data_IF_998810973554
#
_entry.id   IF_998810973554
#
_cell.length_a   1.000
_cell.length_b   1.000
_cell.length_c   1.000
_cell.angle_alpha   90.00
_cell.angle_beta   90.00
_cell.angle_gamma   90.00
#
_symmetry.space_group_name_H-M   'P 1'
#
loop_
_entity.id
_entity.type
_entity.pdbx_description
1 polymer ?
#
# COMPACT_ATOMS: atom_id res chain seq x y z
N UNK A 1 -2.94 -19.68 -3.95
CA UNK A 1 -3.31 -20.83 -4.78
C UNK A 1 -1.70 -21.87 -4.40
N UNK A 2 -2.29 -22.94 -5.24
CA UNK A 2 -0.97 -23.76 -5.20
C UNK A 2 0.27 -24.05 -6.07
N UNK A 3 0.13 -23.36 -7.12
CA UNK A 3 0.62 -23.18 -8.43
C UNK A 3 1.86 -22.10 -8.14
N UNK A 4 2.75 -22.94 -8.87
CA UNK A 4 4.52 -22.20 -9.27
C UNK A 4 4.56 -20.70 -9.19
N UNK A 5 3.40 -19.88 -9.88
CA UNK A 5 3.50 -18.21 -9.61
C UNK A 5 2.57 -17.80 -9.20
N UNK A 6 1.64 -18.67 -7.98
CA UNK A 6 0.54 -17.79 -7.53
C UNK A 6 1.03 -17.23 -6.54
N UNK A 7 0.16 -16.15 -5.80
CA UNK A 7 0.63 -15.47 -4.34
C UNK A 7 0.25 -16.11 -3.15
N UNK A 8 1.51 -15.74 -2.58
CA UNK A 8 1.51 -16.33 -0.87
C UNK A 8 1.77 -15.42 -0.14
N UNK A 9 0.80 -15.77 1.12
CA UNK A 9 0.97 -15.12 2.28
C UNK A 9 1.48 -15.37 3.43
N UNK A 10 1.96 -14.51 4.05
CA UNK A 10 3.39 -14.92 4.67
C UNK A 10 2.92 -13.95 6.36
N UNK A 11 2.97 -14.28 7.14
CA UNK A 11 3.27 -13.48 8.52
C UNK A 11 4.95 -13.06 8.98
N UNK A 12 5.24 -11.97 8.80
CA UNK A 12 6.79 -11.92 9.90
C UNK A 12 6.53 -12.16 11.04
N UNK A 13 5.19 -12.35 12.25
CA UNK A 13 5.16 -12.81 13.33
C UNK A 13 5.80 -14.16 13.48
N UNK A 14 6.11 -15.16 12.06
CA UNK A 14 6.62 -16.66 12.17
C UNK A 14 7.99 -16.49 12.64
N UNK A 15 8.78 -15.94 12.26
CA UNK A 15 10.27 -15.35 11.83
C UNK A 15 10.56 -13.84 13.60
N UNK A 16 9.83 -13.11 12.86
CA UNK A 16 10.42 -12.16 14.47
C UNK A 16 9.94 -12.19 15.24
N UNK A 17 9.02 -12.95 15.67
CA UNK A 17 8.12 -13.52 17.01
C UNK A 17 9.29 -14.51 17.82
N UNK A 18 10.13 -15.46 17.54
CA UNK A 18 11.35 -16.32 17.59
C UNK A 18 12.75 -15.66 17.66
N UNK A 19 12.69 -13.99 16.88
CA UNK A 19 14.16 -13.72 17.49
C UNK A 19 14.13 -12.87 18.64
N UNK A 20 14.90 -12.89 18.97
CA UNK A 20 15.49 -12.56 20.47
C UNK A 20 15.76 -10.98 20.42
N UNK A 21 15.27 -9.98 21.31
CA UNK A 21 16.06 -8.74 20.82
C UNK A 21 17.31 -8.91 20.79
N UNK A 22 17.89 -8.79 21.87
CA UNK A 22 19.81 -9.12 21.94
C UNK A 22 19.94 -9.54 20.50
N UNK A 23 19.77 -10.91 20.23
CA UNK A 23 20.20 -11.57 19.25
C UNK A 23 20.11 -10.13 18.22
N UNK A 24 18.92 -9.83 17.46
CA UNK A 24 18.82 -8.81 16.90
C UNK A 24 19.59 -7.51 17.01
N UNK A 25 19.91 -6.98 17.88
CA UNK A 25 20.96 -6.25 17.83
C UNK A 25 22.42 -6.63 17.49
N UNK A 26 22.73 -7.61 18.34
CA UNK A 26 24.30 -8.14 17.85
C UNK A 26 24.44 -8.68 16.68
N UNK A 27 23.56 -8.95 15.31
CA UNK A 27 23.09 -9.96 14.24
C UNK A 27 23.29 -8.71 13.08
N UNK A 28 22.09 -7.86 13.53
CA UNK A 28 21.61 -7.15 12.55
C UNK A 28 21.49 -5.58 12.66
N UNK A 29 21.59 -5.72 14.10
CA UNK A 29 21.81 -4.17 14.58
C UNK A 29 23.29 -3.34 14.13
N UNK A 30 23.89 -4.23 14.58
CA UNK A 30 25.35 -3.71 14.01
C UNK A 30 25.32 -3.02 12.65
N UNK A 31 24.80 -3.41 11.91
CA UNK A 31 24.87 -2.99 10.14
C UNK A 31 24.05 -1.87 9.98
N UNK A 32 23.42 -1.13 11.28
CA UNK A 32 22.91 0.19 11.10
C UNK A 32 23.62 1.27 11.73
N UNK A 33 23.44 2.05 11.28
CA UNK A 33 24.00 3.47 12.09
C UNK A 33 22.57 4.69 12.09
N UNK A 34 22.83 4.69 13.56
CA UNK A 34 21.98 5.77 14.11
C UNK A 34 21.73 6.78 13.27
N UNK A 35 22.71 7.72 12.73
CA UNK A 35 23.30 8.78 12.03
C UNK A 35 23.12 8.46 10.82
N UNK A 36 22.70 7.77 10.02
CA UNK A 36 21.89 7.51 8.76
C UNK A 36 20.57 6.86 8.70
N UNK A 37 19.64 6.89 10.23
CA UNK A 37 18.45 6.15 10.11
C UNK A 37 17.70 7.12 10.12
N UNK A 38 18.60 8.53 11.18
CA UNK A 38 17.98 9.67 11.37
C UNK A 38 17.85 10.18 9.60
N UNK A 39 18.81 10.31 9.07
CA UNK A 39 18.48 10.91 7.38
C UNK A 39 17.42 10.49 6.69
N UNK A 40 16.52 9.34 7.09
CA UNK A 40 15.16 9.41 6.41
C UNK A 40 14.26 10.04 6.79
N UNK A 41 13.30 10.38 5.53
CA UNK A 41 12.25 11.26 6.04
C UNK A 41 10.94 11.24 6.25
N UNK A 42 11.32 9.62 6.92
CA UNK A 42 9.69 9.46 7.82
C UNK A 42 10.58 9.49 9.41
N UNK A 43 11.76 9.80 9.12
CA UNK A 43 12.21 10.19 11.49
C UNK A 43 12.83 11.98 10.37
N UNK A 44 13.79 12.20 10.05
CA UNK A 44 14.01 13.55 10.07
C UNK A 44 12.59 14.99 9.77
N UNK A 45 11.57 14.61 9.05
CA UNK A 45 10.10 15.34 9.21
C UNK A 45 9.96 15.26 10.44
N UNK A 46 9.50 14.29 11.49
CA UNK A 46 8.81 13.99 12.33
C UNK A 46 9.66 14.87 13.16
N UNK A 47 11.19 14.47 13.07
CA UNK A 47 12.12 15.72 14.28
C UNK A 47 12.11 17.07 13.75
N UNK A 48 11.93 17.56 12.65
CA UNK A 48 11.78 18.57 12.10
C UNK A 48 10.36 19.57 12.91
N UNK A 49 9.47 18.82 12.86
CA UNK A 49 8.23 19.13 13.20
C UNK A 49 8.06 19.17 14.82
N UNK A 50 9.05 18.53 15.45
CA UNK A 50 8.88 18.12 16.86
C UNK A 50 8.26 17.16 17.27
N UNK A 51 6.90 16.03 16.24
CA UNK A 51 6.70 15.29 16.49
C UNK A 51 6.95 13.66 17.55
N UNK A 52 6.67 13.35 18.17
CA UNK A 52 6.77 12.31 19.14
C UNK A 52 7.07 11.27 18.32
N UNK A 53 8.76 10.39 18.74
CA UNK A 53 8.69 9.05 18.06
C UNK A 53 9.01 7.99 19.14
N UNK A 54 8.53 7.25 18.83
CA UNK A 54 8.34 5.62 19.74
C UNK A 54 9.53 5.49 19.35
N UNK A 55 10.33 4.18 19.99
CA UNK A 55 11.49 3.50 20.20
C UNK A 55 11.23 2.55 19.31
N UNK A 56 9.61 1.83 18.95
CA UNK A 56 9.30 0.56 18.43
C UNK A 56 9.12 1.36 16.52
N UNK A 57 8.31 2.65 16.53
CA UNK A 57 8.27 3.21 15.07
C UNK A 57 10.12 3.34 14.54
N UNK A 58 10.85 4.15 15.59
CA UNK A 58 12.42 4.37 14.89
C UNK A 58 13.03 2.80 14.79
N UNK A 59 12.73 1.78 15.21
CA UNK A 59 13.22 0.09 14.95
C UNK A 59 12.95 0.07 13.51
N UNK A 60 11.62 -0.16 13.57
CA UNK A 60 10.39 -0.37 12.03
C UNK A 60 11.18 -0.79 11.07
N UNK A 61 12.05 0.38 10.78
CA UNK A 61 12.86 0.31 9.24
C UNK A 61 14.24 -1.33 9.55
N UNK A 62 14.62 -1.15 10.60
CA UNK A 62 15.28 -2.65 10.61
C UNK A 62 14.17 -3.56 10.83
N UNK A 63 13.04 -3.82 11.05
CA UNK A 63 12.51 -5.07 11.28
C UNK A 63 11.90 -5.18 10.29
N UNK A 64 11.54 -3.99 8.93
CA UNK A 64 11.10 -4.59 7.85
C UNK A 64 12.47 -4.37 7.28
N UNK A 65 14.01 -4.19 7.53
CA UNK A 65 14.77 -4.70 6.49
C UNK A 65 15.02 -5.71 6.83
N UNK A 66 14.93 -6.24 8.05
CA UNK A 66 15.25 -8.38 8.41
C UNK A 66 14.03 -8.97 7.62
N UNK A 67 12.58 -8.54 7.70
CA UNK A 67 12.08 -9.12 6.89
C UNK A 67 12.38 -9.52 5.42
N UNK A 68 12.03 -8.55 4.85
CA UNK A 68 13.46 -8.46 3.00
C UNK A 68 14.00 -8.94 3.37
N UNK A 69 15.48 -9.14 4.14
CA UNK A 69 16.02 -10.51 4.04
C UNK A 69 16.12 -11.56 3.69
N UNK A 70 14.65 -12.12 4.88
CA UNK A 70 14.39 -13.12 5.83
C UNK A 70 13.75 -13.86 4.14
N UNK A 71 12.62 -13.41 3.69
CA UNK A 71 12.14 -13.48 2.29
C UNK A 71 12.94 -14.07 1.28
N UNK A 72 14.08 -13.26 1.23
CA UNK A 72 14.94 -13.05 0.03
C UNK A 72 15.40 -14.78 0.13
N UNK A 73 15.91 -15.16 1.41
CA UNK A 73 16.28 -16.25 1.84
C UNK A 73 15.82 -17.59 1.59
N UNK A 74 14.39 -17.49 2.24
CA UNK A 74 13.45 -18.58 3.02
C UNK A 74 12.56 -18.61 1.31
N UNK A 75 12.56 -17.73 0.40
CA UNK A 75 11.53 -17.66 -0.64
C UNK A 75 12.21 -16.93 -1.98
N UNK A 76 13.19 -16.87 -1.76
CA UNK A 76 14.17 -16.31 -3.05
C UNK A 76 13.21 -14.63 -3.59
N UNK A 77 12.52 -13.82 -2.49
CA UNK A 77 12.18 -12.98 -2.99
C UNK A 77 13.29 -11.61 -3.06
N UNK A 78 13.26 -11.15 -4.46
CA UNK A 78 14.47 -9.87 -5.09
C UNK A 78 14.22 -8.81 -4.78
N UNK A 79 12.81 -8.54 -5.20
CA UNK A 79 11.97 -7.22 -5.08
C UNK A 79 11.35 -6.98 -4.34
N UNK A 80 11.34 -5.78 -3.71
CA UNK A 80 9.86 -5.48 -2.40
C UNK A 80 9.68 -3.83 -2.87
N UNK A 81 8.11 -3.56 -3.57
CA UNK A 81 7.64 -2.85 -3.70
C UNK A 81 7.03 -2.06 -2.54
N UNK A 82 6.37 -0.58 -3.08
CA UNK A 82 5.65 -0.04 -1.61
C UNK A 82 5.44 1.51 -2.08
N UNK A 83 4.89 2.13 -1.46
CA UNK A 83 4.54 3.21 -1.48
C UNK A 83 5.99 4.48 -1.30
N UNK A 84 6.11 5.05 -1.64
CA UNK A 84 7.24 6.19 -1.47
C UNK A 84 7.60 6.90 0.14
N UNK A 85 6.69 6.45 0.98
CA UNK A 85 6.87 6.28 2.35
C UNK A 85 7.38 5.34 2.76
N UNK A 86 7.61 4.32 2.14
CA UNK A 86 8.68 2.98 2.23
C UNK A 86 9.87 2.97 1.97
N UNK A 87 10.42 4.26 1.27
CA UNK A 87 11.41 3.84 0.42
C UNK A 87 12.60 3.51 1.46
N UNK A 88 12.79 4.34 2.77
CA UNK A 88 13.91 4.01 3.55
C UNK A 88 13.66 2.54 4.28
N UNK A 89 12.76 2.32 4.26
CA UNK A 89 12.61 0.58 4.98
C UNK A 89 12.79 -0.41 3.93
N UNK A 90 12.80 -0.32 2.67
CA UNK A 90 12.70 -0.73 1.42
C UNK A 90 15.04 -1.19 1.08
N UNK A 91 15.27 0.15 1.15
CA UNK A 91 16.78 0.68 1.09
C UNK A 91 17.40 -0.08 2.40
N UNK A 92 17.05 -0.12 3.43
CA UNK A 92 17.52 -0.91 4.24
C UNK A 92 17.74 -2.52 4.12
N UNK A 93 16.06 -2.80 3.92
CA UNK A 93 16.65 -4.28 3.39
C UNK A 93 17.26 -4.57 2.36
N UNK A 94 17.56 -3.55 1.10
CA UNK A 94 18.55 -3.70 0.62
C UNK A 94 19.86 -3.65 1.01
N UNK A 95 20.21 -2.75 1.79
CA UNK A 95 21.56 -3.11 2.08
C UNK A 95 21.83 -4.08 3.24
N UNK A 96 21.13 -4.58 4.18
CA UNK A 96 21.22 -5.64 4.87
C UNK A 96 21.13 -6.94 4.02
N UNK A 97 20.88 -7.03 3.25
CA UNK A 97 20.70 -8.52 2.02
C UNK A 97 22.34 -8.16 1.43
N UNK A 98 22.90 -7.48 1.13
CA UNK A 98 23.96 -6.62 0.22
C UNK A 98 24.82 -7.36 1.40
N UNK A 99 24.96 -6.86 2.92
CA UNK A 99 25.95 -6.55 3.81
C UNK A 99 26.46 -8.05 4.32
N UNK A 100 24.91 -8.80 4.49
CA UNK A 100 25.05 -9.83 5.33
C UNK A 100 25.16 -11.42 4.63
N UNK A 101 24.43 -11.07 3.45
CA UNK A 101 24.42 -12.30 2.23
C UNK A 101 25.20 -12.20 1.22
N UNK A 102 25.71 -10.65 1.04
CA UNK A 102 26.14 -10.78 -0.30
C UNK A 102 25.03 -10.94 -1.41
N UNK A 103 23.99 -10.70 -1.40
CA UNK A 103 22.83 -10.60 -2.32
C UNK A 103 22.19 -9.54 -3.25
N UNK A 104 21.89 -9.05 -4.23
CA UNK A 104 21.47 -8.03 -5.16
C UNK A 104 20.06 -8.04 -4.48
N UNK A 105 19.66 -7.11 -4.09
CA UNK A 105 18.10 -6.95 -3.72
C UNK A 105 17.80 -5.45 -4.06
N UNK A 106 16.08 -5.58 -4.33
CA UNK A 106 15.58 -4.21 -5.02
C UNK A 106 14.26 -3.94 -4.66
N UNK A 107 14.46 -2.69 -4.89
CA UNK A 107 13.28 -1.60 -4.58
C UNK A 107 12.57 -0.70 -5.22
N UNK A 108 11.70 -1.12 -5.30
CA UNK A 108 10.26 0.26 -6.64
C UNK A 108 9.27 0.49 -5.47
N UNK A 109 9.07 1.97 -5.35
CA UNK A 109 8.07 2.77 -5.05
C UNK A 109 7.47 3.20 -6.11
N UNK A 110 6.14 3.75 -5.69
CA UNK A 110 5.23 4.89 -6.34
C UNK A 110 4.95 5.85 -5.87
N UNK A 111 4.37 6.93 -6.30
CA UNK A 111 3.88 7.81 -5.58
C UNK A 111 2.41 7.76 -4.85
N UNK A 112 2.73 8.14 -3.46
CA UNK A 112 1.28 7.93 -2.67
C UNK A 112 0.18 8.50 -3.28
N UNK A 113 -0.61 7.23 -3.16
CA UNK A 113 -2.01 7.85 -3.90
C UNK A 113 -3.36 8.82 -2.60
N UNK A 114 -3.25 9.92 -3.61
CA UNK A 114 -3.78 11.12 -2.94
C UNK A 114 -5.63 11.57 -3.48
N UNK A 115 -6.05 11.61 -2.97
CA UNK A 115 -7.77 12.60 -3.93
C UNK A 115 -6.86 13.82 -4.48
N UNK A 116 -7.42 14.41 -4.87
CA UNK A 116 -7.77 15.78 -5.56
C UNK A 116 -7.21 16.95 -4.80
N UNK A 117 -7.73 17.00 -3.98
CA UNK A 117 -7.69 18.02 -2.98
C UNK A 117 -6.29 17.73 -1.45
N UNK A 118 -5.64 16.70 -2.10
CA UNK A 118 -4.12 15.97 -1.55
C UNK A 118 -4.01 15.37 -0.20
N UNK A 119 -5.11 15.01 -0.03
CA UNK A 119 -5.27 14.18 0.83
C UNK A 119 -5.15 12.58 0.73
N UNK A 120 -4.62 12.00 1.87
CA UNK A 120 -4.33 10.51 1.20
C UNK A 120 -5.46 9.51 1.24
N UNK A 121 -5.40 8.78 -0.08
CA UNK A 121 -6.81 8.30 -0.60
C UNK A 121 -6.55 6.90 0.72
N UNK A 122 -7.87 6.52 0.96
CA UNK A 122 -8.68 5.38 1.78
C UNK A 122 -8.52 5.77 3.51
N UNK A 123 -8.67 6.96 3.60
CA UNK A 123 -8.46 7.64 4.72
C UNK A 123 -9.80 8.54 5.39
N UNK A 124 -10.91 8.82 5.11
CA UNK A 124 -11.70 9.51 5.59
C UNK A 124 -12.43 9.88 7.05
N UNK A 125 -13.13 11.23 7.09
CA UNK A 125 -13.23 11.68 8.10
C UNK A 125 -13.93 10.99 9.04
N UNK A 126 -14.59 9.72 8.43
CA UNK A 126 -15.73 8.81 8.87
C UNK A 126 -14.81 7.10 8.99
N UNK A 127 -13.53 7.53 9.29
CA UNK A 127 -12.79 5.96 8.86
C UNK A 127 -12.12 5.91 7.81
N UNK A 128 -11.72 4.56 7.71
CA UNK A 128 -11.10 3.86 6.85
C UNK A 128 -12.30 3.63 5.68
N UNK A 129 -11.66 3.19 4.34
CA UNK A 129 -12.49 2.49 3.16
C UNK A 129 -12.33 1.39 3.15
N UNK A 130 -13.36 0.17 3.69
CA UNK A 130 -13.11 -0.98 4.20
C UNK A 130 -12.92 -2.11 3.07
N UNK A 131 -12.01 -2.87 2.97
CA UNK A 131 -12.91 -4.08 1.61
C UNK A 131 -12.83 -5.20 2.19
N UNK A 132 -13.22 -5.32 3.57
CA UNK A 132 -14.34 -6.65 4.40
C UNK A 132 -15.84 -6.19 4.52
N UNK A 133 -16.69 -6.77 4.00
CA UNK A 133 -18.30 -6.52 4.09
C UNK A 133 -18.84 -6.43 5.50
N UNK A 134 -18.14 -7.07 6.42
CA UNK A 134 -18.69 -6.63 7.96
C UNK A 134 -18.09 -5.46 8.49
N UNK A 135 -17.29 -4.76 7.94
CA UNK A 135 -16.92 -3.20 8.24
C UNK A 135 -17.63 -2.36 7.68
N UNK A 136 -17.80 -2.80 5.88
CA UNK A 136 -18.12 -1.82 5.37
C UNK A 136 -19.34 -2.49 4.08
N UNK A 137 -20.33 -2.25 4.59
CA UNK A 137 -21.62 -3.20 3.84
C UNK A 137 -21.36 -2.53 2.18
N UNK A 138 -21.41 -3.66 1.47
CA UNK A 138 -20.98 -3.41 -0.16
C UNK A 138 -21.75 -2.13 -0.58
N UNK A 139 -23.36 -1.66 -0.33
CA UNK A 139 -23.52 -0.65 -1.04
C UNK A 139 -22.40 0.98 -0.43
N UNK A 140 -22.39 1.07 0.37
CA UNK A 140 -21.65 1.70 1.13
C UNK A 140 -20.19 2.05 0.86
N UNK A 141 -19.77 1.02 0.12
CA UNK A 141 -18.62 0.75 -0.39
C UNK A 141 -18.48 1.48 -1.80
N UNK A 142 -19.54 1.00 -2.53
CA UNK A 142 -20.27 1.40 -4.03
C UNK A 142 -20.09 2.84 -3.93
N UNK A 143 -21.21 3.20 -2.49
CA UNK A 143 -21.04 4.93 -2.82
C UNK A 143 -20.17 5.54 -2.66
N UNK A 144 -19.14 5.54 -1.43
CA UNK A 144 -17.78 5.92 -1.78
C UNK A 144 -16.90 6.03 -3.11
N UNK A 145 -17.06 4.98 -4.23
CA UNK A 145 -16.46 5.15 -5.29
C UNK A 145 -17.19 6.33 -5.93
N UNK A 146 -18.35 6.35 -6.01
CA UNK A 146 -19.64 6.80 -6.65
C UNK A 146 -19.58 8.52 -6.14
N UNK A 147 -19.07 8.69 -4.79
CA UNK A 147 -19.00 9.79 -4.61
C UNK A 147 -17.54 10.41 -4.77
N UNK A 148 -16.61 9.60 -5.54
CA UNK A 148 -15.66 10.52 -5.12
C UNK A 148 -15.37 11.80 -6.42
N UNK A 149 -14.65 13.15 -5.73
CA UNK A 149 -14.41 14.12 -6.84
C UNK A 149 -14.32 13.69 -8.22
N UNK A 150 -14.67 14.83 -9.30
CA UNK A 150 -15.11 14.50 -10.94
C UNK A 150 -13.16 14.66 -11.33
N UNK A 151 -12.55 15.20 -10.38
CA UNK A 151 -11.30 15.53 -10.98
C UNK A 151 -10.10 14.05 -10.36
N UNK A 152 -10.66 13.41 -9.83
CA UNK A 152 -10.01 12.18 -9.49
C UNK A 152 -10.67 10.74 -10.91
N UNK A 153 -11.85 10.90 -11.24
CA UNK A 153 -12.84 9.74 -11.81
C UNK A 153 -11.85 9.11 -12.81
N UNK A 154 -10.85 9.94 -13.64
CA UNK A 154 -9.79 9.34 -14.43
C UNK A 154 -8.87 8.76 -14.14
N UNK A 155 -8.42 9.13 -13.02
CA UNK A 155 -7.09 9.04 -12.46
C UNK A 155 -8.02 7.30 -12.14
N UNK A 156 -8.66 7.34 -11.05
CA UNK A 156 -9.40 6.07 -10.36
C UNK A 156 -9.72 4.50 -11.15
N UNK A 157 -10.64 5.40 -12.38
CA UNK A 157 -10.50 4.11 -13.55
C UNK A 157 -9.20 3.44 -13.98
N UNK A 158 -8.35 4.59 -14.00
CA UNK A 158 -6.75 3.64 -14.69
C UNK A 158 -6.35 2.90 -13.54
N UNK A 159 -6.29 3.29 -12.25
CA UNK A 159 -6.05 2.50 -11.22
C UNK A 159 -6.49 1.35 -10.56
N UNK A 160 -7.92 1.22 -10.50
CA UNK A 160 -8.68 0.67 -10.21
C UNK A 160 -9.33 -0.62 -11.01
N UNK A 161 -9.44 0.01 -12.25
CA UNK A 161 -10.25 -1.08 -13.22
C UNK A 161 -9.51 -1.88 -14.62
N UNK A 162 -9.75 -2.43 -15.25
CA UNK A 162 -9.28 -3.43 -15.95
C UNK A 162 -9.99 -2.89 -17.85
N UNK A 163 -10.90 -1.84 -17.73
CA UNK A 163 -11.09 -0.70 -18.77
C UNK A 163 -10.07 -0.45 -19.83
N UNK A 164 -10.76 -0.72 -21.08
CA UNK A 164 -9.44 -0.44 -21.96
C UNK A 164 -9.09 0.78 -21.77
N UNK A 165 -8.05 1.71 -22.42
CA UNK A 165 -7.37 2.98 -21.89
C UNK A 165 -8.21 3.76 -23.27
N UNK A 166 -8.82 4.04 -23.91
CA UNK A 166 -9.70 4.26 -25.30
C UNK A 166 -11.01 4.79 -24.02
N UNK A 167 -11.66 3.40 -23.43
CA UNK A 167 -12.94 3.66 -22.80
C UNK A 167 -12.61 4.32 -21.42
N UNK A 168 -11.07 4.39 -20.69
CA UNK A 168 -11.07 4.73 -19.72
C UNK A 168 -11.01 6.96 -20.84
N UNK A 169 -10.73 6.98 -21.77
CA UNK A 169 -10.45 8.18 -22.35
C UNK A 169 -12.05 8.69 -22.56
N UNK A 170 -12.38 8.26 -23.21
CA UNK A 170 -13.66 8.57 -23.39
C UNK A 170 -15.15 8.93 -22.25
N UNK A 171 -14.35 8.08 -21.11
CA UNK A 171 -15.35 8.21 -19.79
C UNK A 171 -14.61 9.57 -18.94
N UNK A 172 -13.34 10.10 -18.99
CA UNK A 172 -12.38 10.86 -18.32
C UNK A 172 -13.09 12.46 -19.46
N UNK A 173 -13.79 12.00 -20.58
CA UNK A 173 -14.01 13.31 -21.37
C UNK A 173 -15.37 14.15 -20.77
N UNK A 174 -16.17 12.66 -20.22
CA UNK A 174 -17.47 13.49 -19.77
C UNK A 174 -17.08 14.53 -18.77
N UNK A 175 -18.35 15.74 -18.76
CA UNK A 175 -18.67 16.97 -18.32
C UNK A 175 -19.84 17.31 -17.69
N UNK A 176 -19.76 17.94 -16.72
CA UNK A 176 -20.81 18.33 -15.84
C UNK A 176 -21.62 17.21 -15.82
N UNK A 177 -23.06 16.75 -15.61
CA UNK A 177 -24.32 16.09 -15.03
C UNK A 177 -23.92 14.61 -15.92
N UNK A 178 -22.80 14.45 -16.94
CA UNK A 178 -22.70 13.10 -17.48
C UNK A 178 -21.20 12.35 -17.11
N UNK A 179 -20.55 13.10 -15.64
CA UNK A 179 -19.35 12.45 -15.53
C UNK A 179 -19.92 11.77 -13.90
N UNK A 180 -21.23 11.85 -13.90
CA UNK A 180 -22.20 10.93 -13.01
C UNK A 180 -22.09 9.05 -13.59
N UNK A 181 -22.04 8.79 -14.75
CA UNK A 181 -21.87 8.01 -15.84
C UNK A 181 -20.37 7.41 -15.54
N UNK A 182 -19.27 8.09 -15.52
CA UNK A 182 -18.25 7.67 -15.07
C UNK A 182 -17.79 6.75 -13.90
N UNK A 183 -18.49 7.93 -12.97
CA UNK A 183 -18.19 7.52 -11.63
C UNK A 183 -19.02 6.33 -11.63
N UNK A 184 -20.20 6.27 -11.81
CA UNK A 184 -21.03 5.05 -11.82
C UNK A 184 -20.33 3.90 -12.41
N UNK A 185 -19.81 3.72 -13.30
CA UNK A 185 -18.66 2.69 -13.90
C UNK A 185 -17.60 2.56 -13.07
N UNK A 186 -16.86 3.52 -12.47
CA UNK A 186 -15.74 3.15 -11.61
C UNK A 186 -16.38 2.68 -10.64
N UNK A 187 -17.46 3.07 -10.00
CA UNK A 187 -18.04 2.19 -8.84
C UNK A 187 -18.09 0.87 -8.74
N UNK A 188 -19.36 0.61 -10.11
CA UNK A 188 -19.45 -0.61 -10.48
C UNK A 188 -18.05 -1.68 -10.73
N UNK A 189 -17.22 -1.27 -11.44
CA UNK A 189 -16.02 -1.80 -11.72
C UNK A 189 -14.88 -2.27 -10.54
N UNK A 190 -15.23 -1.43 -9.32
CA UNK A 190 -14.54 -1.64 -8.28
C UNK A 190 -14.90 -2.46 -6.96
N UNK A 191 -16.15 -2.13 -7.40
CA UNK A 191 -17.23 -3.05 -6.40
C UNK A 191 -17.47 -4.83 -6.88
N UNK A 192 -17.48 -4.47 -8.05
CA UNK A 192 -17.34 -6.48 -8.96
C UNK A 192 -15.86 -6.95 -8.43
N UNK A 193 -15.20 -6.27 -8.26
CA UNK A 193 -13.23 -6.66 -8.49
C UNK A 193 -13.58 -7.05 -6.69
N UNK A 194 -13.88 -6.72 -5.99
CA UNK A 194 -13.62 -6.64 -4.47
C UNK A 194 -15.00 -7.52 -3.97
N UNK A 195 -16.02 -7.11 -4.13
CA UNK A 195 -16.99 -7.82 -3.69
C UNK A 195 -17.84 -8.85 -4.74
N UNK A 196 -17.43 -9.02 -6.16
CA UNK A 196 -17.79 -10.11 -6.58
C UNK A 196 -19.38 -8.83 -7.00
N UNK A 197 -19.67 -9.65 -8.74
CA UNK A 197 -20.60 -8.94 -9.35
C UNK A 197 -22.13 -9.02 -9.14
N UNK A 198 -22.63 -9.57 -8.15
CA UNK A 198 -24.45 -9.47 -7.67
C UNK A 198 -23.87 -8.53 -6.37
N UNK A 199 -22.74 -8.12 -5.82
CA UNK A 199 -22.63 -7.37 -5.16
C UNK A 199 -22.59 -5.62 -5.25
N UNK A 200 -21.85 -5.59 -6.84
CA UNK A 200 -22.24 -4.21 -7.32
C UNK A 200 -23.68 -4.37 -7.96
N UNK A 201 -24.17 -5.56 -8.72
CA UNK A 201 -25.78 -5.19 -9.15
C UNK A 201 -26.27 -4.40 -8.18
N UNK A 202 -26.07 -5.52 -7.01
CA UNK A 202 -27.65 -5.21 -6.36
C UNK A 202 -27.10 -3.28 -5.31
N UNK A 203 -25.99 -3.38 -5.06
CA UNK A 203 -25.26 -1.60 -4.56
C UNK A 203 -26.30 -0.91 -5.50
N UNK A 204 -25.69 -1.26 -6.93
CA UNK A 204 -26.09 -0.13 -8.10
C UNK A 204 -27.58 0.24 -8.12
N UNK A 205 -28.39 -1.33 -7.92
CA UNK A 205 -29.98 -1.03 -7.86
C UNK A 205 -30.46 -0.76 -6.68
N UNK A 206 -29.71 0.05 -5.89
CA UNK A 206 -30.21 0.44 -4.36
C UNK A 206 -29.98 1.98 -4.68
N UNK A 207 -29.08 2.44 -5.85
CA UNK A 207 -28.52 3.69 -5.18
C UNK A 207 -29.36 4.61 -6.77
#
# INVERSE_FOLDING_TARGET
GDGPTDAVMVNNHDWLGQLGYIQLLQEVGTHFTVNRMLTFDSVKLRLEREQPMTFLEFNYMILQGYDFRHLSRELGVRLQMGGSDQWGNIVNGIELGRRMDGTDLFGVTTPLLTTADGAKMGKTAAGAVWLNEDQLPAYNFWQYWRNVDDRDVGKFLRLFTDLPLDEIARLEALEGAEINAAKQVLANAVTKLVRGEDAAIRAEATA
#
